data_IF_775368579994
#
_entry.id   IF_775368579994
#
_cell.length_a   1.000
_cell.length_b   1.000
_cell.length_c   1.000
_cell.angle_alpha   90.00
_cell.angle_beta   90.00
_cell.angle_gamma   90.00
#
_symmetry.space_group_name_H-M   'P 1'
#
loop_
_entity.id
_entity.type
_entity.pdbx_description
1 polymer ?
#
# COMPACT_ATOMS: atom_id res chain seq x y z
N UNK A 1 -24.58 -14.26 4.69
CA UNK A 1 -24.52 -13.04 4.41
C UNK A 1 -24.29 -12.58 3.10
N UNK A 2 -24.76 -11.44 2.80
CA UNK A 2 -25.32 -10.78 1.64
C UNK A 2 -23.98 -10.34 1.71
N UNK A 3 -23.24 -10.58 0.51
CA UNK A 3 -21.87 -9.21 -0.01
C UNK A 3 -22.34 -8.05 -0.08
N UNK A 4 -21.92 -7.18 0.20
CA UNK A 4 -22.72 -5.22 0.47
C UNK A 4 -21.18 -4.87 -0.03
N UNK A 5 -21.29 -5.22 -1.38
CA UNK A 5 -20.03 -3.94 -2.25
C UNK A 5 -19.23 -5.12 -3.10
N UNK A 6 -18.37 -4.69 -4.22
CA UNK A 6 -17.49 -5.25 -5.05
C UNK A 6 -16.20 -5.25 -4.28
N UNK A 7 -15.16 -6.64 -4.44
CA UNK A 7 -14.05 -7.15 -3.56
C UNK A 7 -13.31 -5.55 -3.21
N UNK A 8 -13.31 -5.18 -1.75
CA UNK A 8 -12.58 -4.14 -1.13
C UNK A 8 -11.80 -4.51 -0.81
N UNK A 9 -10.25 -4.35 -1.46
CA UNK A 9 -9.18 -4.79 -1.00
C UNK A 9 -8.17 -3.51 -1.02
N UNK A 10 -7.29 -3.66 0.01
CA UNK A 10 -6.36 -2.64 0.21
C UNK A 10 -5.31 -3.49 -0.34
N UNK A 11 -4.26 -2.54 -1.13
CA UNK A 11 -2.79 -3.14 -1.88
C UNK A 11 -1.72 -2.05 -2.01
N UNK A 12 -0.83 -3.24 -1.59
CA UNK A 12 0.51 -2.25 -1.95
C UNK A 12 0.87 -1.98 -3.00
N UNK A 13 1.03 -1.02 -3.02
CA UNK A 13 1.24 -0.44 -4.38
C UNK A 13 2.94 0.99 -4.48
N UNK A 14 3.89 0.68 -5.42
CA UNK A 14 4.52 1.87 -5.79
C UNK A 14 5.10 2.07 -7.29
N UNK A 15 5.87 3.45 -7.73
CA UNK A 15 6.05 3.11 -9.01
C UNK A 15 7.18 1.86 -9.12
N UNK A 16 7.49 1.88 -10.65
CA UNK A 16 8.61 1.49 -11.12
C UNK A 16 9.87 1.78 -10.73
N UNK A 17 10.43 2.72 -10.50
CA UNK A 17 11.04 4.06 -10.63
C UNK A 17 11.70 4.19 -9.10
N UNK A 18 10.74 3.24 -7.98
CA UNK A 18 11.17 3.03 -6.83
C UNK A 18 11.87 1.68 -6.47
N UNK A 19 11.44 0.93 -7.21
CA UNK A 19 11.97 -0.10 -7.14
C UNK A 19 13.20 -0.37 -8.44
N UNK A 20 13.28 0.66 -9.15
CA UNK A 20 14.70 0.59 -9.55
C UNK A 20 16.00 1.07 -8.35
N UNK A 21 15.71 1.33 -7.34
CA UNK A 21 16.65 1.86 -6.02
C UNK A 21 16.28 1.11 -5.04
N UNK A 22 15.35 0.28 -5.06
CA UNK A 22 14.92 -0.56 -4.18
C UNK A 22 14.83 -1.95 -4.78
N UNK A 23 15.01 -3.04 -3.74
CA UNK A 23 14.66 -4.72 -4.38
C UNK A 23 13.01 -4.35 -4.15
N UNK A 24 11.99 -5.32 -5.07
CA UNK A 24 10.32 -5.16 -4.79
C UNK A 24 10.34 -6.07 -3.21
N UNK A 25 9.56 -5.66 -2.14
CA UNK A 25 9.41 -6.72 -1.40
C UNK A 25 8.34 -7.76 -1.61
N UNK A 26 8.86 -9.09 -1.10
CA UNK A 26 8.52 -10.66 -1.41
C UNK A 26 7.60 -10.88 -0.28
N UNK A 27 8.35 -10.08 0.71
CA UNK A 27 7.19 -10.74 2.24
C UNK A 27 6.95 -8.83 2.70
N UNK A 28 5.48 -8.95 3.42
CA UNK A 28 5.26 -8.04 4.25
C UNK A 28 5.65 -7.33 5.01
N UNK A 29 7.21 -8.31 5.76
CA UNK A 29 8.23 -8.13 6.79
C UNK A 29 9.38 -7.10 5.88
N UNK A 30 9.12 -7.61 5.03
CA UNK A 30 10.31 -6.09 4.08
C UNK A 30 10.23 -5.08 3.75
N UNK A 31 8.47 -4.51 4.30
CA UNK A 31 8.10 -3.10 3.79
C UNK A 31 8.96 -2.56 5.43
N UNK A 32 9.20 -3.18 6.18
CA UNK A 32 10.43 -2.59 7.40
C UNK A 32 11.35 -1.61 6.95
N UNK A 33 11.94 -2.20 5.81
CA UNK A 33 13.23 -1.42 5.38
C UNK A 33 12.57 -0.80 3.87
N UNK A 34 11.30 -0.37 3.69
CA UNK A 34 11.44 0.50 2.45
C UNK A 34 10.35 2.04 3.62
N UNK A 35 10.53 3.02 2.29
CA UNK A 35 9.95 3.79 3.14
C UNK A 35 8.24 3.99 2.62
N UNK A 36 7.18 3.12 3.68
CA UNK A 36 6.01 3.19 3.61
C UNK A 36 5.05 4.43 3.43
N UNK A 37 4.42 4.46 2.94
CA UNK A 37 3.25 5.74 2.49
C UNK A 37 2.13 5.52 3.79
N UNK A 38 2.48 6.41 4.74
CA UNK A 38 1.38 5.96 5.85
C UNK A 38 -0.47 6.64 5.66
N UNK A 39 -1.37 6.38 6.11
CA UNK A 39 -2.42 6.81 6.17
C UNK A 39 -2.55 7.30 8.08
N UNK A 40 -2.95 8.23 8.11
CA UNK A 40 -2.91 8.67 9.32
C UNK A 40 -4.69 8.87 9.62
N UNK A 41 -5.43 7.95 10.87
CA UNK A 41 -6.70 7.98 10.98
C UNK A 41 -7.30 9.16 12.03
N UNK A 42 -7.71 9.81 11.59
CA UNK A 42 -8.15 11.37 12.77
C UNK A 42 -9.00 10.35 13.98
N UNK A 43 -9.52 9.72 14.07
CA UNK A 43 -10.16 8.96 15.11
C UNK A 43 -9.64 8.43 16.08
N UNK A 44 -8.07 7.89 15.79
CA UNK A 44 -8.04 6.93 17.01
C UNK A 44 -5.88 7.74 16.98
N UNK A 45 -6.00 8.80 16.54
CA UNK A 45 -4.59 9.05 16.29
C UNK A 45 -4.01 8.16 15.66
N UNK A 46 -3.54 7.01 15.62
CA UNK A 46 -2.81 5.92 15.07
C UNK A 46 -2.17 6.46 13.90
N UNK A 47 -1.63 5.55 13.29
CA UNK A 47 -1.14 5.40 11.57
C UNK A 47 -2.10 3.99 11.47
N UNK A 48 -2.49 3.42 10.20
CA UNK A 48 -3.40 2.83 9.81
C UNK A 48 -2.56 1.51 9.73
N UNK A 49 -2.91 0.44 10.77
CA UNK A 49 -1.99 -0.74 10.51
C UNK A 49 -2.29 -1.43 9.33
N UNK A 50 -1.00 -1.79 8.44
CA UNK A 50 -1.45 -2.63 7.39
C UNK A 50 -1.90 -4.22 7.46
N UNK A 51 -2.93 -4.67 6.68
CA UNK A 51 -3.33 -6.10 7.35
C UNK A 51 -3.20 -6.89 5.98
N UNK A 52 -2.08 -7.49 5.61
CA UNK A 52 -1.65 -8.60 4.93
C UNK A 52 -2.47 -10.20 4.78
N UNK A 53 -2.74 -10.50 4.15
CA UNK A 53 -3.27 -11.98 4.49
C UNK A 53 -2.17 -13.08 3.34
N UNK A 54 -1.97 -14.03 3.91
CA UNK A 54 -0.39 -15.13 3.13
C UNK A 54 -0.69 -16.41 3.58
N UNK A 55 -0.98 -17.44 2.80
CA UNK A 55 -1.00 -18.86 3.14
C UNK A 55 -2.31 -19.36 4.00
N UNK A 56 -3.66 -17.91 4.32
CA UNK A 56 -3.70 -18.32 5.45
C UNK A 56 -4.46 -17.54 6.92
N UNK A 57 -2.59 -17.23 6.74
CA UNK A 57 -2.34 -16.08 7.98
C UNK A 57 -2.88 -14.61 7.92
N UNK A 58 -3.74 -14.11 8.71
CA UNK A 58 -3.14 -12.82 8.92
C UNK A 58 -2.18 -12.38 9.28
N UNK A 59 -1.21 -11.26 8.79
CA UNK A 59 -0.33 -10.56 9.13
C UNK A 59 -0.16 -9.22 9.41
N UNK A 60 -0.32 -8.56 10.54
CA UNK A 60 -0.30 -7.17 10.51
C UNK A 60 0.63 -6.64 10.42
N UNK A 61 1.61 -5.41 9.72
CA UNK A 61 2.54 -4.73 9.78
C UNK A 61 2.45 -3.52 10.28
N UNK A 62 3.29 -2.92 11.02
CA UNK A 62 2.92 -1.48 11.63
C UNK A 62 4.34 -1.26 10.84
N UNK A 63 4.41 -0.23 9.83
CA UNK A 63 5.27 0.61 9.09
C UNK A 63 5.59 1.54 9.88
N UNK A 64 7.11 1.79 9.99
CA UNK A 64 7.35 3.09 10.25
C UNK A 64 7.42 3.88 8.94
N UNK A 65 7.04 4.58 8.56
CA UNK A 65 6.45 5.37 6.98
C UNK A 65 7.16 6.59 7.89
N UNK A 66 8.16 7.55 6.39
CA UNK A 66 8.30 8.35 6.56
C UNK A 66 7.46 9.76 6.06
N UNK A 67 6.41 9.41 5.24
CA UNK A 67 5.27 10.23 4.89
C UNK A 67 3.69 9.44 5.74
N UNK A 68 3.55 10.85 5.92
CA UNK A 68 2.29 10.30 6.46
C UNK A 68 0.76 11.51 5.95
N UNK A 69 -0.28 10.46 5.30
CA UNK A 69 -1.30 11.30 4.60
C UNK A 69 -2.65 11.21 5.84
N UNK A 70 -3.51 12.02 4.99
CA UNK A 70 -5.11 11.60 6.21
C UNK A 70 -5.65 11.88 4.77
N UNK A 71 -5.67 11.20 3.56
CA UNK A 71 -6.22 10.65 2.51
C UNK A 71 -5.30 10.19 1.82
N UNK A 72 -6.17 8.86 0.95
CA UNK A 72 -6.04 8.11 -0.08
C UNK A 72 -5.18 8.38 -1.18
N UNK A 73 -5.81 9.69 -2.06
CA UNK A 73 -5.46 10.32 -2.99
C UNK A 73 -4.29 10.93 -3.25
N UNK A 74 -3.47 11.62 -2.54
CA UNK A 74 -2.33 11.73 -1.60
C UNK A 74 -1.54 11.22 -1.83
N UNK A 75 -1.55 9.69 -1.30
CA UNK A 75 -0.86 8.76 -1.12
C UNK A 75 -0.28 8.33 -2.83
N UNK A 76 -1.48 8.25 -3.65
CA UNK A 76 -1.12 7.81 -4.59
C UNK A 76 -0.55 8.40 -5.48
N UNK A 77 -0.49 9.66 -5.62
CA UNK A 77 0.22 10.96 -5.78
C UNK A 77 1.68 10.35 -5.40
N UNK A 78 2.00 10.27 -4.38
CA UNK A 78 3.50 10.15 -4.06
C UNK A 78 4.05 8.75 -4.00
N UNK A 79 2.88 7.70 -4.44
CA UNK A 79 3.68 6.38 -4.78
C UNK A 79 3.98 7.03 -6.36
N UNK A 80 3.14 7.43 -7.16
CA UNK A 80 3.42 7.63 -8.64
C UNK A 80 4.72 8.60 -8.58
N UNK A 81 5.00 9.69 -7.72
CA UNK A 81 6.07 10.16 -7.88
C UNK A 81 7.78 9.08 -7.06
N UNK A 82 7.24 8.02 -6.97
CA UNK A 82 8.27 7.17 -6.33
C UNK A 82 9.20 7.45 -5.02
N UNK A 83 8.00 8.35 -4.05
CA UNK A 83 8.40 8.48 -2.70
C UNK A 83 7.92 7.35 -1.54
N UNK A 84 7.63 6.25 -2.01
CA UNK A 84 7.73 4.97 -1.55
C UNK A 84 6.67 4.07 -1.99
N UNK A 85 5.90 3.44 -1.04
CA UNK A 85 5.08 2.23 -1.29
C UNK A 85 4.07 2.67 -0.34
N UNK A 86 2.73 2.87 -1.25
CA UNK A 86 1.30 3.16 -0.55
C UNK A 86 0.50 1.85 -0.10
N UNK A 87 -0.25 1.99 0.56
CA UNK A 87 -1.19 1.25 0.69
C UNK A 87 -2.48 1.71 0.52
N UNK A 88 -3.16 1.81 -0.40
CA UNK A 88 -4.72 2.13 -0.60
C UNK A 88 -5.38 0.58 -1.90
N UNK A 89 -6.97 1.51 -1.62
CA UNK A 89 -7.75 0.45 -2.56
C UNK A 89 -7.60 0.25 -3.79
N UNK A 90 -7.53 -0.78 -4.31
CA UNK A 90 -7.07 -1.40 -5.33
C UNK A 90 -7.95 -0.55 -6.67
N UNK A 91 -9.24 -0.16 -6.52
CA UNK A 91 -10.20 0.52 -7.22
C UNK A 91 -9.84 1.88 -8.00
N UNK A 92 -8.99 2.42 -6.86
CA UNK A 92 -8.25 3.66 -7.12
C UNK A 92 -7.20 3.76 -7.68
N UNK A 93 -6.28 2.39 -8.08
CA UNK A 93 -5.12 2.41 -8.28
C UNK A 93 -5.12 1.01 -9.57
N UNK A 94 -6.20 0.76 -10.10
CA UNK A 94 -6.07 -0.65 -10.97
C UNK A 94 -6.16 0.26 -12.16
N UNK A 95 -6.03 1.17 -12.49
CA UNK A 95 -5.67 2.52 -13.67
C UNK A 95 -4.20 2.34 -14.25
N UNK A 96 -3.58 2.72 -13.04
CA UNK A 96 -2.39 3.09 -13.24
C UNK A 96 -1.12 2.14 -13.24
N UNK A 97 -2.15 0.57 -12.19
CA UNK A 97 -1.36 -0.81 -12.59
C UNK A 97 -1.74 -1.13 -14.13
N UNK A 98 -2.66 -0.73 -14.42
CA UNK A 98 -2.70 -1.75 -16.22
C UNK A 98 -1.94 -0.93 -16.54
N UNK A 99 -1.81 0.64 -16.74
CA UNK A 99 -0.81 1.65 -17.16
C UNK A 99 0.69 1.39 -17.56
N UNK A 100 1.15 0.29 -16.44
CA UNK A 100 2.62 0.35 -15.35
C UNK A 100 3.29 1.11 -14.54
N UNK A 101 2.33 2.23 -14.49
CA UNK A 101 2.82 3.50 -13.49
C UNK A 101 2.66 2.96 -12.33
N UNK A 102 2.35 2.07 -11.93
CA UNK A 102 2.28 1.71 -10.40
C UNK A 102 2.14 0.10 -10.53
N UNK A 103 3.27 -0.49 -9.34
CA UNK A 103 3.24 -1.97 -9.55
C UNK A 103 2.69 -2.40 -8.15
N UNK A 104 1.80 -3.67 -8.52
CA UNK A 104 1.13 -4.20 -7.52
C UNK A 104 2.69 -4.96 -6.30
N UNK A 105 2.63 -4.85 -5.49
CA UNK A 105 3.26 -6.01 -4.50
C UNK A 105 2.49 -6.78 -3.77
N UNK A 106 3.46 -7.91 -3.10
CA UNK A 106 2.74 -8.55 -1.77
C UNK A 106 0.93 -9.23 -1.91
N UNK A 107 0.54 -9.25 -3.61
CA UNK A 107 -1.13 -9.51 -3.82
C UNK A 107 -1.21 -10.42 -4.22
N UNK A 108 -0.42 -11.61 -3.43
CA UNK A 108 -0.55 -13.44 -3.07
C UNK A 108 -0.98 -13.75 -1.83
#
# INVERSE_FOLDING_TARGET
>A
AVRIGPDWRLVAVASPDYFARRPVPRTPQDLVAHDCINLRLTTFGGLYTWEFAKDGRDLRVRVEGQLTFNSTIPMIDAALAGSGIAYVPESLVSGHIAEGRLTLVLGD
#
